data_IF_075653440683
#
_entry.id   IF_075653440683
#
_cell.length_a   1.000
_cell.length_b   1.000
_cell.length_c   1.000
_cell.angle_alpha   90.00
_cell.angle_beta   90.00
_cell.angle_gamma   90.00
#
_symmetry.space_group_name_H-M   'P 1'
#
loop_
_entity.id
_entity.type
_entity.pdbx_description
1 polymer ?
#
# COMPACT_ATOMS: atom_id res chain seq x y z
N UNK A 1 22.08 6.29 6.39
CA UNK A 1 21.12 5.45 6.92
C UNK A 1 20.35 4.44 5.48
N UNK A 2 20.11 4.92 4.51
CA UNK A 2 19.29 3.87 3.50
C UNK A 2 20.00 2.79 2.83
N UNK A 3 21.39 2.89 2.85
CA UNK A 3 21.98 1.51 2.41
C UNK A 3 22.32 0.49 3.55
N UNK A 4 21.89 0.72 4.88
CA UNK A 4 21.90 -0.34 5.94
C UNK A 4 20.05 -1.23 5.82
N UNK A 5 19.89 -0.37 5.82
CA UNK A 5 18.20 -1.15 5.44
C UNK A 5 18.36 -2.23 4.46
N UNK A 6 18.60 -1.61 3.47
CA UNK A 6 18.75 -2.60 1.87
C UNK A 6 19.49 -3.60 2.19
N UNK A 7 20.42 -4.02 2.87
CA UNK A 7 21.20 -4.97 3.11
C UNK A 7 20.44 -5.70 4.01
N UNK A 8 19.46 -5.58 4.94
CA UNK A 8 18.57 -6.59 5.85
C UNK A 8 17.20 -7.02 4.57
N UNK A 9 17.05 -5.87 3.95
CA UNK A 9 15.77 -6.40 2.84
C UNK A 9 16.38 -7.95 2.05
N UNK A 10 17.51 -7.52 1.18
CA UNK A 10 18.06 -8.33 0.92
C UNK A 10 18.48 -9.80 1.12
N UNK A 11 19.07 -9.59 2.70
CA UNK A 11 19.53 -11.06 3.64
C UNK A 11 18.10 -11.96 3.65
N UNK A 12 16.71 -10.72 3.79
CA UNK A 12 16.01 -11.32 4.26
C UNK A 12 15.24 -12.24 2.83
N UNK A 13 15.14 -11.72 2.07
CA UNK A 13 15.09 -12.37 0.82
C UNK A 13 15.47 -13.62 0.13
N UNK A 14 17.00 -13.68 0.42
CA UNK A 14 17.99 -14.79 0.58
C UNK A 14 17.35 -16.03 1.20
N UNK A 15 17.45 -15.59 2.54
CA UNK A 15 17.00 -16.58 3.30
C UNK A 15 15.56 -17.12 3.11
N UNK A 16 14.53 -16.63 2.28
CA UNK A 16 13.34 -17.04 2.70
C UNK A 16 12.72 -17.62 1.42
N UNK A 17 13.77 -17.46 0.19
CA UNK A 17 13.90 -17.79 -1.30
C UNK A 17 15.10 -17.78 -1.85
N UNK A 18 15.40 -19.37 -1.07
CA UNK A 18 16.48 -19.31 -1.29
C UNK A 18 17.45 -20.33 -2.80
N UNK A 19 16.32 -20.21 -3.79
CA UNK A 19 16.33 -20.68 -5.15
C UNK A 19 16.17 -19.60 -6.22
N UNK A 20 15.53 -18.75 -5.47
CA UNK A 20 15.65 -17.49 -6.45
C UNK A 20 17.05 -16.75 -7.03
N UNK A 21 16.84 -16.43 -8.39
CA UNK A 21 17.82 -15.40 -9.00
C UNK A 21 18.58 -14.48 -8.20
N UNK A 22 19.59 -14.42 -7.88
CA UNK A 22 20.18 -13.93 -6.83
C UNK A 22 20.11 -12.06 -7.29
N UNK A 23 19.81 -11.77 -8.58
CA UNK A 23 19.45 -10.56 -8.97
C UNK A 23 18.19 -9.94 -8.45
N UNK A 24 17.18 -11.38 -8.86
CA UNK A 24 15.78 -10.83 -8.71
C UNK A 24 15.83 -10.96 -6.86
N UNK A 25 16.24 -11.68 -6.30
CA UNK A 25 16.62 -11.32 -4.73
C UNK A 25 16.90 -9.56 -4.41
N UNK A 26 18.05 -9.77 -4.65
CA UNK A 26 18.50 -8.23 -4.60
C UNK A 26 17.67 -6.95 -5.01
N UNK A 27 16.57 -7.19 -5.81
CA UNK A 27 16.14 -6.58 -6.40
C UNK A 27 14.22 -6.22 -5.52
N UNK A 28 14.11 -7.77 -5.37
CA UNK A 28 12.95 -7.58 -4.02
C UNK A 28 13.40 -7.01 -2.71
N UNK A 29 14.34 -7.28 -2.63
CA UNK A 29 14.78 -6.76 -1.00
C UNK A 29 15.30 -5.24 -1.19
N UNK A 30 15.68 -4.92 -2.18
CA UNK A 30 15.58 -3.31 -2.43
C UNK A 30 14.06 -2.89 -2.59
N UNK A 31 13.25 -3.36 -3.13
CA UNK A 31 11.52 -3.06 -3.21
C UNK A 31 11.02 -3.21 -1.90
N UNK A 32 11.35 -3.90 -1.15
CA UNK A 32 10.64 -4.39 0.49
C UNK A 32 11.45 -3.14 1.07
N UNK A 33 12.35 -2.79 1.11
CA UNK A 33 13.23 -1.79 1.59
C UNK A 33 12.84 -0.58 0.84
N UNK A 34 12.34 0.11 0.04
CA UNK A 34 11.50 1.63 -0.37
C UNK A 34 10.46 1.52 0.10
N UNK A 35 9.53 0.05 -0.35
CA UNK A 35 8.06 0.23 0.65
C UNK A 35 7.84 0.44 2.15
N UNK A 36 8.48 0.31 2.59
CA UNK A 36 8.84 0.59 4.08
C UNK A 36 9.30 1.89 4.21
N UNK A 37 10.24 2.63 3.90
CA UNK A 37 10.42 4.11 3.60
C UNK A 37 9.39 5.07 3.37
N UNK A 38 8.41 4.49 2.14
CA UNK A 38 7.47 5.04 1.69
C UNK A 38 6.00 5.28 2.79
N UNK A 39 6.00 4.00 3.55
CA UNK A 39 5.31 3.84 4.26
C UNK A 39 5.43 4.88 5.49
N UNK A 40 6.61 4.63 6.18
CA UNK A 40 7.15 5.70 7.33
C UNK A 40 7.31 7.18 7.12
N UNK A 41 7.38 7.33 5.92
CA UNK A 41 7.62 9.35 5.03
C UNK A 41 6.27 9.32 5.33
N UNK A 42 5.06 8.98 4.59
CA UNK A 42 3.56 9.03 5.44
C UNK A 42 2.75 9.01 6.69
N UNK A 43 3.71 7.95 7.42
CA UNK A 43 3.47 8.36 9.10
C UNK A 43 4.31 9.42 9.50
N UNK A 44 5.39 9.75 9.31
CA UNK A 44 5.81 11.04 9.75
C UNK A 44 5.84 12.11 9.10
N UNK A 45 5.19 12.25 8.21
CA UNK A 45 4.39 13.90 7.78
C UNK A 45 3.11 13.91 8.05
N UNK A 46 2.69 12.67 8.27
CA UNK A 46 0.94 13.30 8.96
C UNK A 46 0.85 13.53 10.13
N UNK A 47 1.87 13.21 11.27
CA UNK A 47 2.17 13.10 12.38
C UNK A 47 2.34 14.53 12.41
N UNK A 48 3.77 15.18 11.67
CA UNK A 48 3.62 16.51 11.27
C UNK A 48 2.99 17.44 10.86
N UNK A 49 1.75 17.17 10.45
CA UNK A 49 0.53 17.76 9.79
C UNK A 49 -0.47 18.16 11.08
N UNK A 50 -0.85 16.69 11.98
CA UNK A 50 -1.42 16.71 13.30
C UNK A 50 -0.73 17.11 14.24
N UNK A 51 0.25 17.65 14.65
CA UNK A 51 1.11 18.11 15.19
C UNK A 51 1.08 20.01 15.27
N UNK A 52 0.80 19.98 13.92
CA UNK A 52 1.06 21.57 13.36
C UNK A 52 -0.31 22.45 13.48
N UNK A 53 -1.17 21.24 13.56
CA UNK A 53 -2.75 21.94 14.28
C UNK A 53 -2.97 22.23 15.66
N UNK A 54 -2.07 22.15 16.86
CA UNK A 54 -2.48 21.64 17.86
C UNK A 54 -1.99 23.14 18.60
N UNK A 55 -1.06 24.26 18.03
CA UNK A 55 -0.58 25.59 18.29
C UNK A 55 -2.44 26.57 19.05
N UNK A 56 -2.33 27.11 20.02
CA UNK A 56 -3.96 27.20 20.57
C UNK A 56 -4.77 28.40 19.87
N UNK A 57 -6.37 28.31 19.80
CA UNK A 57 -7.13 28.11 19.49
C UNK A 57 -7.21 29.90 18.97
N UNK A 58 -7.88 29.74 17.04
CA UNK A 58 -8.63 30.83 16.16
C UNK A 58 -9.88 29.47 16.32
N UNK A 59 -11.42 30.40 16.71
CA UNK A 59 -12.33 30.13 16.32
C UNK A 59 -12.43 29.61 14.91
N UNK A 60 -12.46 28.09 14.27
CA UNK A 60 -12.31 27.79 12.80
C UNK A 60 -14.55 28.81 12.35
N UNK A 61 -13.97 29.52 11.21
CA UNK A 61 -15.87 29.31 10.84
C UNK A 61 -16.16 28.83 9.94
N UNK A 62 -17.10 27.90 10.58
CA UNK A 62 -17.86 27.16 9.85
C UNK A 62 -17.40 27.31 8.08
N UNK A 63 -16.77 26.44 7.23
CA UNK A 63 -16.39 26.34 5.66
C UNK A 63 -16.95 25.66 4.87
N UNK A 64 -17.78 25.74 4.19
CA UNK A 64 -18.79 25.25 3.22
C UNK A 64 -17.80 23.74 2.69
N UNK A 65 -18.70 22.96 2.22
CA UNK A 65 -18.50 21.90 1.44
C UNK A 65 -18.17 22.54 0.10
N UNK A 66 -17.39 21.85 -0.27
CA UNK A 66 -16.80 21.76 -1.30
C UNK A 66 -16.81 20.70 -2.15
N UNK A 67 -17.31 20.29 -3.18
CA UNK A 67 -17.95 18.73 -3.94
C UNK A 67 -16.38 18.75 -4.50
N UNK A 68 -15.82 17.32 -3.85
CA UNK A 68 -14.55 16.63 -4.76
C UNK A 68 -15.28 15.94 -6.13
N UNK A 69 -14.52 16.20 -7.14
CA UNK A 69 -14.75 15.69 -8.39
C UNK A 69 -15.31 14.05 -8.22
N UNK A 70 -16.63 13.50 -8.89
CA UNK A 70 -17.34 12.61 -8.87
C UNK A 70 -16.24 11.70 -9.81
N UNK A 71 -15.17 10.64 -9.69
CA UNK A 71 -14.56 9.89 -10.21
C UNK A 71 -15.49 8.70 -10.25
N UNK A 72 -15.86 8.66 -11.57
CA UNK A 72 -16.42 7.07 -11.89
C UNK A 72 -15.80 6.37 -11.94
N UNK A 73 -15.99 5.39 -11.11
CA UNK A 73 -15.50 4.20 -10.89
C UNK A 73 -16.42 3.21 -11.46
N UNK A 74 -16.83 2.78 -12.83
CA UNK A 74 -17.34 2.09 -13.82
C UNK A 74 -16.57 0.88 -14.15
N UNK A 75 -15.41 0.40 -13.62
CA UNK A 75 -14.71 -1.03 -13.86
C UNK A 75 -14.85 -1.96 -12.67
N UNK A 76 -15.43 -3.06 -13.13
CA UNK A 76 -15.43 -4.34 -12.30
C UNK A 76 -14.29 -4.53 -12.29
N UNK A 77 -13.12 -4.30 -10.98
CA UNK A 77 -11.75 -4.83 -10.39
C UNK A 77 -12.25 -6.19 -9.85
N UNK A 78 -12.21 -7.12 -10.46
CA UNK A 78 -11.87 -8.39 -9.70
C UNK A 78 -10.90 -8.48 -8.77
N UNK A 79 -10.53 -7.72 -8.14
CA UNK A 79 -9.83 -8.05 -6.88
C UNK A 79 -9.68 -9.38 -6.18
N UNK A 80 -8.83 -10.18 -7.08
CA UNK A 80 -8.73 -11.40 -6.36
C UNK A 80 -7.64 -11.31 -5.41
N UNK A 81 -8.07 -11.18 -4.24
CA UNK A 81 -7.17 -11.06 -2.90
C UNK A 81 -5.87 -11.87 -2.64
N UNK A 82 -4.78 -11.01 -2.78
CA UNK A 82 -3.68 -12.40 -3.00
C UNK A 82 -3.35 -13.37 -1.40
N UNK A 83 -4.02 -13.10 -0.63
CA UNK A 83 -4.05 -13.87 0.75
C UNK A 83 -4.24 -15.32 0.43
N UNK A 84 -4.93 -15.96 -0.59
CA UNK A 84 -5.29 -17.72 -0.76
C UNK A 84 -3.86 -17.88 -1.70
N UNK A 85 -3.18 -17.49 -1.76
CA UNK A 85 -1.47 -17.89 -2.31
C UNK A 85 -0.18 -17.83 -1.21
N UNK A 86 -0.29 -17.00 0.15
CA UNK A 86 1.03 -17.22 0.48
C UNK A 86 0.45 -18.72 1.30
N UNK A 87 1.81 -19.50 1.33
CA UNK A 87 1.89 -20.61 2.46
C UNK A 87 1.67 -20.57 3.11
N UNK A 88 1.69 -21.85 4.19
CA UNK A 88 0.75 -21.34 5.67
C UNK A 88 1.76 -20.51 6.31
N UNK A 89 3.39 -20.33 5.74
CA UNK A 89 3.81 -19.18 6.57
C UNK A 89 3.75 -17.83 6.84
N UNK A 90 2.98 -17.11 5.82
CA UNK A 90 2.71 -15.81 5.61
C UNK A 90 0.85 -15.66 5.55
N UNK A 91 0.56 -15.19 6.83
CA UNK A 91 -0.76 -14.82 6.82
C UNK A 91 -0.78 -13.45 7.38
N UNK A 92 -1.13 -12.49 6.11
CA UNK A 92 -1.14 -10.68 6.26
C UNK A 92 -2.31 -10.82 7.06
N UNK A 93 -2.45 -10.13 8.01
CA UNK A 93 -3.71 -9.60 8.55
C UNK A 93 -4.37 -8.07 8.33
N UNK A 94 -5.01 -7.86 7.69
CA UNK A 94 -4.99 -6.44 7.29
C UNK A 94 -6.04 -6.04 8.63
N UNK A 95 -5.82 -4.63 9.16
CA UNK A 95 -6.58 -3.92 9.92
C UNK A 95 -7.80 -3.84 9.61
N UNK A 96 -9.10 -3.92 10.54
CA UNK A 96 -10.33 -3.73 10.17
C UNK A 96 -10.68 -2.01 10.62
N UNK A 97 -11.56 -1.76 8.92
CA UNK A 97 -11.96 -0.56 8.66
C UNK A 97 -12.24 -0.06 9.82
N UNK A 98 -11.46 1.65 10.07
CA UNK A 98 -12.43 2.24 10.91
C UNK A 98 -13.62 2.13 11.05
N UNK A 99 -14.32 2.37 12.73
CA UNK A 99 -15.69 2.44 13.12
C UNK A 99 -15.94 3.32 14.07
N UNK A 100 -17.21 4.01 13.96
CA UNK A 100 -17.54 4.80 14.94
C UNK A 100 -17.76 4.15 16.56
N UNK A 101 -17.77 5.18 17.43
CA UNK A 101 -17.52 4.87 19.13
C UNK A 101 -19.01 4.01 19.17
N UNK A 102 -19.76 4.02 18.64
CA UNK A 102 -21.52 3.17 18.40
C UNK A 102 -21.14 1.93 17.28
N UNK A 103 -20.04 1.79 17.18
CA UNK A 103 -19.54 0.57 15.94
C UNK A 103 -20.51 0.68 14.72
N UNK A 104 -21.13 1.37 14.70
CA UNK A 104 -21.81 1.70 12.81
C UNK A 104 -20.20 2.31 12.28
N UNK A 105 -20.25 1.53 10.79
CA UNK A 105 -19.14 2.43 10.10
C UNK A 105 -19.43 3.82 9.92
N UNK A 106 -17.83 4.44 9.67
CA UNK A 106 -18.13 5.67 9.38
C UNK A 106 -17.94 6.19 8.11
N UNK A 107 -18.98 7.07 7.72
CA UNK A 107 -19.04 7.79 6.42
C UNK A 107 -17.64 8.19 5.58
N UNK A 108 -16.82 8.76 6.70
CA UNK A 108 -15.36 9.31 6.32
C UNK A 108 -14.30 8.97 7.26
N UNK A 109 -13.17 8.58 7.01
CA UNK A 109 -12.52 8.07 8.18
C UNK A 109 -10.54 8.30 7.92
N UNK A 110 -10.13 8.21 8.29
CA UNK A 110 -8.52 8.14 7.76
C UNK A 110 -7.65 6.75 7.92
N UNK A 111 -7.52 6.44 6.66
CA UNK A 111 -6.58 5.20 6.71
C UNK A 111 -5.51 5.00 7.38
N UNK A 112 -5.26 3.95 7.86
CA UNK A 112 -4.16 4.13 8.78
C UNK A 112 -2.77 3.84 8.30
N UNK A 113 -2.86 3.85 7.12
CA UNK A 113 -1.79 3.04 5.91
C UNK A 113 -1.01 4.25 5.30
N UNK A 114 -2.03 4.60 4.29
CA UNK A 114 -1.56 5.98 3.78
C UNK A 114 -2.19 7.49 4.12
N UNK A 115 -2.70 7.32 5.58
CA UNK A 115 -3.10 8.30 6.02
C UNK A 115 -4.29 9.43 5.22
N UNK A 116 -4.66 8.82 4.22
CA UNK A 116 -5.53 9.76 3.33
C UNK A 116 -7.22 9.33 4.05
N UNK A 117 -7.77 10.88 3.88
CA UNK A 117 -9.43 10.41 4.10
C UNK A 117 -10.20 9.32 3.07
N UNK A 118 -10.74 8.64 3.37
CA UNK A 118 -11.45 7.31 2.75
C UNK A 118 -13.11 7.38 3.22
N UNK A 119 -13.69 7.17 1.90
CA UNK A 119 -15.27 7.27 2.02
C UNK A 119 -15.71 5.58 1.49
N UNK A 120 -14.83 4.72 1.89
CA UNK A 120 -15.22 3.39 1.47
C UNK A 120 -15.86 2.45 2.58
N UNK A 121 -17.26 1.72 1.67
CA UNK A 121 -17.79 1.56 2.99
C UNK A 121 -18.43 -0.21 3.45
N UNK A 122 -17.35 -1.06 2.03
CA UNK A 122 -17.43 -1.96 2.48
C UNK A 122 -16.08 -2.64 2.49
N UNK A 123 -16.38 -3.55 3.96
CA UNK A 123 -14.86 -4.49 4.53
C UNK A 123 -14.17 -5.08 2.96
N UNK A 124 -14.75 -5.30 2.27
CA UNK A 124 -14.26 -5.97 0.48
C UNK A 124 -13.03 -5.15 0.23
N UNK A 125 -13.81 -3.66 0.21
CA UNK A 125 -13.58 -2.60 -0.54
C UNK A 125 -12.02 -1.97 -0.04
N UNK A 126 -11.97 -1.93 1.54
CA UNK A 126 -11.08 -1.35 2.43
C UNK A 126 -9.78 -2.26 2.26
N UNK A 127 -9.79 -3.93 2.19
CA UNK A 127 -9.00 -4.71 2.35
C UNK A 127 -8.61 -4.57 0.91
N UNK A 128 -8.68 -4.24 -0.29
CA UNK A 128 -8.14 -3.73 -1.71
C UNK A 128 -7.32 -2.69 -1.51
N UNK A 129 -8.21 -1.46 -1.16
CA UNK A 129 -7.42 -0.38 -0.35
C UNK A 129 -5.97 -0.24 0.06
N UNK A 130 -6.27 -1.42 0.96
CA UNK A 130 -5.12 -1.63 2.22
C UNK A 130 -4.04 -2.25 1.38
N UNK A 131 -3.99 -3.44 0.13
CA UNK A 131 -2.95 -4.13 -0.22
C UNK A 131 -2.80 -3.09 -1.34
N UNK A 132 -3.51 -2.22 -1.97
CA UNK A 132 -3.38 -1.26 -2.83
C UNK A 132 -2.05 -0.12 -2.34
N UNK A 133 -2.32 0.18 -1.43
CA UNK A 133 -1.32 0.86 -0.42
C UNK A 133 -0.15 0.35 -0.10
N UNK A 134 -0.07 -0.91 0.20
CA UNK A 134 1.31 -1.51 0.27
C UNK A 134 1.66 -2.03 -1.15
N UNK A 135 1.22 -1.92 -2.10
CA UNK A 135 2.15 -1.81 -3.50
C UNK A 135 2.68 -2.80 -3.49
N UNK A 136 2.60 -4.69 -3.51
CA UNK A 136 2.82 -5.29 -3.31
C UNK A 136 3.69 -6.15 -4.24
N UNK A 137 3.61 -5.85 -5.73
CA UNK A 137 3.86 -6.80 -7.24
C UNK A 137 5.07 -5.64 -7.35
N UNK A 138 6.27 -6.63 -8.12
CA UNK A 138 7.30 -5.96 -8.54
C UNK A 138 7.64 -7.29 -9.87
N UNK A 139 7.93 -6.70 -11.13
CA UNK A 139 8.47 -7.34 -12.13
C UNK A 139 9.67 -8.21 -12.10
N UNK A 140 9.40 -9.42 -12.40
CA UNK A 140 10.87 -10.46 -12.27
C UNK A 140 11.20 -10.12 -13.12
N UNK A 141 11.41 -9.93 -14.54
CA UNK A 141 12.06 -9.82 -15.78
C UNK A 141 13.51 -8.89 -15.66
N UNK A 142 14.39 -9.31 -15.75
CA UNK A 142 15.59 -8.42 -15.93
C UNK A 142 15.96 -7.09 -16.64
N UNK A 143 15.39 -7.67 -17.88
CA UNK A 143 15.47 -6.25 -18.84
C UNK A 143 14.22 -5.47 -19.34
N UNK A 144 13.11 -5.80 -18.05
CA UNK A 144 11.96 -4.89 -18.42
C UNK A 144 12.55 -3.38 -17.46
N UNK A 145 11.80 -2.75 -18.83
CA UNK A 145 11.89 -1.22 -18.09
C UNK A 145 10.95 -0.95 -16.77
N UNK A 146 10.23 -1.59 -16.23
CA UNK A 146 9.45 -0.99 -15.16
C UNK A 146 10.07 -2.28 -14.36
N UNK A 147 11.27 -2.27 -14.31
CA UNK A 147 11.80 -3.39 -13.14
C UNK A 147 11.99 -2.97 -11.63
N UNK A 148 12.00 -1.34 -11.21
CA UNK A 148 12.03 -1.30 -9.96
C UNK A 148 10.85 -0.17 -10.25
N UNK A 149 9.44 -0.77 -10.70
CA UNK A 149 8.06 -0.34 -10.77
C UNK A 149 7.62 -1.14 -9.61
N UNK A 150 6.62 -0.63 -8.50
CA UNK A 150 6.23 -1.23 -7.43
C UNK A 150 4.43 -0.95 -8.18
N UNK A 151 4.29 -2.12 -8.55
CA UNK A 151 2.97 -2.33 -8.87
C UNK A 151 1.37 -2.06 -8.04
N UNK A 152 0.40 -1.59 -7.66
CA UNK A 152 -0.81 -0.91 -7.18
C UNK A 152 -1.47 -2.10 -7.14
N UNK A 153 -1.91 -2.74 -8.00
CA UNK A 153 -2.86 -3.81 -8.51
C UNK A 153 -2.12 -4.78 -8.60
N UNK A 154 -2.75 -6.49 -8.25
CA UNK A 154 -2.42 -7.80 -9.15
C UNK A 154 -2.65 -7.89 -10.79
N UNK A 155 -3.68 -6.96 -11.15
CA UNK A 155 -3.98 -7.37 -12.53
C UNK A 155 -3.40 -6.33 -13.36
N UNK A 156 -3.06 -5.49 -12.95
CA UNK A 156 -2.07 -4.42 -13.49
C UNK A 156 -0.86 -5.29 -13.71
N UNK A 157 -0.01 -5.66 -12.69
CA UNK A 157 1.13 -6.48 -12.80
C UNK A 157 1.25 -7.69 -13.34
N UNK A 158 -0.22 -8.73 -13.62
CA UNK A 158 -0.06 -9.87 -14.31
C UNK A 158 -0.45 -9.28 -15.80
N UNK A 159 -0.72 -8.60 -16.14
CA UNK A 159 -0.84 -8.19 -17.29
C UNK A 159 0.48 -7.54 -18.14
N UNK A 160 1.02 -7.25 -16.88
CA UNK A 160 2.57 -6.41 -17.61
C UNK A 160 3.45 -7.86 -17.41
N UNK A 161 3.46 -8.67 -16.61
CA UNK A 161 4.25 -9.64 -16.58
C UNK A 161 4.07 -10.72 -18.11
N UNK A 162 2.39 -10.97 -18.41
CA UNK A 162 2.13 -11.60 -19.33
C UNK A 162 2.78 -11.01 -20.88
N UNK A 163 3.13 -9.96 -20.90
CA UNK A 163 3.68 -9.01 -21.68
C UNK A 163 5.43 -9.35 -22.03
N UNK A 164 5.67 -9.61 -21.04
CA UNK A 164 7.26 -9.91 -20.75
C UNK A 164 7.14 -11.55 -21.60
N UNK A 165 6.27 -12.36 -21.36
CA UNK A 165 6.35 -13.74 -21.43
C UNK A 165 6.11 -13.51 -23.08
N UNK A 166 7.06 -14.08 -23.46
CA UNK A 166 7.02 -14.40 -25.64
C UNK A 166 6.32 -15.43 -25.32
#
# INVERSE_FOLDING_TARGET
ESSYYQQFGVGYVMDKLPYLDPDVSKRLGRMITCRRQVLHYREEHNQKLHTSLVEPEISFPKFISKVAPEIDHSLPTMLSMASSYTGTDFQVEVPSRPKGTEGRGLDCFECSVCFIPQTIKSSHHWKGHVFQDLQPYVCIYHDCELVDHLFTGRDEWYIHEGRNIG
#
